data_IF_226063060247
#
_entry.id   IF_226063060247
#
_cell.length_a   1.000
_cell.length_b   1.000
_cell.length_c   1.000
_cell.angle_alpha   90.00
_cell.angle_beta   90.00
_cell.angle_gamma   90.00
#
_symmetry.space_group_name_H-M   'P 1'
#
loop_
_entity.id
_entity.type
_entity.pdbx_description
1 polymer ?
#
# COMPACT_ATOMS: atom_id res chain seq x y z
N UNK A 1 -6.85 -6.12 9.41
CA UNK A 1 -7.09 -7.48 8.66
C UNK A 1 -5.61 -7.45 8.46
N UNK A 2 -4.67 -7.00 9.12
CA UNK A 2 -3.08 -7.38 8.95
C UNK A 2 -2.68 -7.97 9.86
N UNK A 3 -3.07 -7.70 11.12
CA UNK A 3 -2.44 -8.32 12.00
C UNK A 3 -2.97 -9.52 12.94
N UNK A 4 -4.62 -9.94 12.54
CA UNK A 4 -4.96 -10.88 13.04
C UNK A 4 -5.88 -11.74 12.18
N UNK A 5 -6.56 -13.20 12.78
CA UNK A 5 -7.11 -13.87 11.95
C UNK A 5 -7.17 -13.92 10.76
N UNK A 6 -6.36 -13.94 9.82
CA UNK A 6 -5.42 -14.85 8.38
C UNK A 6 -5.09 -15.78 8.80
N UNK A 7 -4.73 -15.93 7.49
CA UNK A 7 -3.60 -17.31 7.44
C UNK A 7 -1.89 -16.83 7.72
N UNK A 8 -1.76 -15.89 7.59
CA UNK A 8 -0.25 -15.14 7.89
C UNK A 8 0.06 -14.02 8.51
N UNK A 9 -0.28 -13.67 9.96
CA UNK A 9 -0.28 -12.50 10.39
C UNK A 9 0.97 -11.64 9.88
N UNK A 10 0.69 -10.43 10.26
CA UNK A 10 1.77 -9.50 10.38
C UNK A 10 2.21 -9.21 8.70
N UNK A 11 1.37 -9.55 7.45
CA UNK A 11 1.71 -9.74 6.11
C UNK A 11 0.76 -8.15 5.49
N UNK A 12 1.61 -7.58 5.01
CA UNK A 12 1.51 -6.31 4.11
C UNK A 12 2.02 -6.31 2.55
N UNK A 13 1.65 -7.00 1.72
CA UNK A 13 2.16 -7.56 0.55
C UNK A 13 1.85 -6.63 -0.65
N UNK A 14 1.91 -5.43 -1.51
CA UNK A 14 1.52 -4.96 -2.13
C UNK A 14 1.69 -5.89 -3.79
N UNK A 15 0.57 -5.91 -4.11
CA UNK A 15 -0.05 -6.43 -5.96
C UNK A 15 -0.18 -5.83 -6.90
N UNK A 16 -0.67 -4.29 -6.62
CA UNK A 16 -1.04 -3.60 -7.79
C UNK A 16 -1.29 -2.21 -7.42
N UNK A 17 -1.02 -1.12 -8.21
CA UNK A 17 -1.16 0.37 -8.02
C UNK A 17 -2.74 1.22 -9.25
N UNK A 18 -2.61 1.91 -9.15
CA UNK A 18 -3.72 2.43 -10.09
C UNK A 18 -3.16 4.28 -10.03
N UNK A 19 -2.46 5.10 -10.41
CA UNK A 19 -2.73 6.36 -10.68
C UNK A 19 -3.88 6.74 -11.15
N UNK A 20 -4.89 7.89 -10.30
CA UNK A 20 -5.88 8.24 -10.68
C UNK A 20 -5.40 9.90 -11.14
N UNK A 21 -6.29 10.29 -12.44
CA UNK A 21 -5.90 11.70 -12.51
C UNK A 21 -6.23 12.94 -11.70
N UNK A 22 -6.50 12.32 -10.80
CA UNK A 22 -6.50 13.64 -9.03
C UNK A 22 -5.01 13.51 -8.59
N UNK A 23 -4.30 12.75 -8.86
CA UNK A 23 -3.09 12.68 -8.30
C UNK A 23 -2.95 11.98 -6.80
N UNK A 24 -3.95 11.12 -6.57
CA UNK A 24 -3.97 9.98 -5.83
C UNK A 24 -3.50 8.61 -6.29
N UNK A 25 -2.55 8.20 -5.87
CA UNK A 25 -2.56 6.37 -5.62
C UNK A 25 -2.94 5.42 -4.99
N UNK A 26 -3.59 4.60 -5.38
CA UNK A 26 -4.89 3.49 -5.08
C UNK A 26 -3.68 2.42 -5.18
N UNK A 27 -3.11 1.69 -3.88
CA UNK A 27 -1.84 0.41 -4.00
C UNK A 27 -3.39 -0.42 -3.23
N UNK A 28 -3.34 -1.80 -3.99
CA UNK A 28 -3.58 -2.57 -3.68
C UNK A 28 -3.07 -4.06 -3.11
N UNK A 29 -3.06 -4.40 -1.37
CA UNK A 29 -1.90 -5.29 -1.01
C UNK A 29 -2.96 -6.31 -0.73
N UNK A 30 -2.37 -7.47 -0.61
CA UNK A 30 -2.60 -8.74 0.11
C UNK A 30 -2.51 -8.67 1.36
N UNK A 31 -3.34 -8.23 2.40
CA UNK A 31 -3.60 -8.39 4.06
C UNK A 31 -3.33 -9.95 4.82
N UNK A 32 -2.63 -10.43 5.53
CA UNK A 32 -2.08 -11.72 6.08
C UNK A 32 -2.67 -12.84 5.24
N UNK A 33 -2.14 -12.82 4.06
CA UNK A 33 -2.67 -13.94 3.00
C UNK A 33 -4.21 -14.15 2.82
N UNK A 34 -5.18 -13.53 3.02
CA UNK A 34 -6.15 -13.51 3.24
C UNK A 34 -7.44 -12.84 2.13
N UNK A 35 -7.01 -11.63 2.29
CA UNK A 35 -7.88 -10.65 1.40
C UNK A 35 -7.27 -9.79 0.79
N UNK A 36 -7.80 -9.27 0.07
CA UNK A 36 -6.90 -8.16 -0.57
C UNK A 36 -8.12 -5.71 0.17
N UNK A 37 -6.80 -5.59 0.78
CA UNK A 37 -6.90 -4.47 0.90
C UNK A 37 -6.44 -3.39 0.27
N UNK A 38 -7.31 -2.27 0.39
CA UNK A 38 -6.33 -0.61 -0.19
C UNK A 38 -6.29 0.29 0.45
N UNK A 39 -4.83 0.55 -0.09
CA UNK A 39 -4.78 1.82 0.76
C UNK A 39 -4.19 3.23 -0.12
N UNK A 40 -4.72 4.34 -0.08
CA UNK A 40 -4.16 5.70 -0.77
C UNK A 40 -3.17 6.42 -0.20
N UNK A 41 -2.40 7.23 -1.13
CA UNK A 41 -1.95 8.87 -0.72
C UNK A 41 -1.90 9.42 -1.95
N UNK A 42 -1.14 10.87 -1.96
CA UNK A 42 -0.93 11.74 -2.64
C UNK A 42 0.43 10.77 -3.32
N UNK A 43 0.33 10.99 -4.67
CA UNK A 43 1.49 10.48 -4.96
C UNK A 43 3.10 11.39 -5.36
N UNK A 44 2.99 12.75 -4.77
CA UNK A 44 4.07 13.64 -5.04
C UNK A 44 4.22 13.51 -3.13
N UNK A 45 3.43 13.38 -2.45
CA UNK A 45 4.13 12.84 -0.99
C UNK A 45 4.74 11.50 -0.97
N UNK A 46 4.32 10.86 -1.89
CA UNK A 46 4.90 9.08 -1.59
C UNK A 46 6.15 8.97 -2.72
N UNK A 47 6.23 10.22 -3.67
CA UNK A 47 7.63 9.97 -3.74
C UNK A 47 8.41 10.80 -3.15
N UNK A 48 8.12 11.96 -2.47
CA UNK A 48 9.23 12.74 -1.78
C UNK A 48 9.63 11.77 -0.71
N UNK A 49 9.00 11.23 -0.12
CA UNK A 49 9.16 10.16 1.10
C UNK A 49 10.38 9.44 0.78
N UNK A 50 10.41 8.72 -0.91
CA UNK A 50 11.34 7.47 -1.63
C UNK A 50 12.87 8.56 -1.94
N UNK A 51 12.48 9.57 -2.32
CA UNK A 51 13.74 10.38 -2.99
C UNK A 51 14.25 11.42 -1.67
N UNK A 52 13.72 11.54 -0.92
CA UNK A 52 13.88 12.64 0.44
C UNK A 52 14.67 11.62 1.69
N UNK A 53 14.35 10.33 1.87
CA UNK A 53 15.15 9.26 2.91
C UNK A 53 16.62 8.62 2.13
N UNK A 54 17.01 9.28 1.30
CA UNK A 54 18.28 9.06 1.08
C UNK A 54 19.35 9.40 1.67
N UNK A 55 19.51 9.65 3.06
CA UNK A 55 20.57 10.10 3.67
C UNK A 55 21.66 9.33 3.40
#
# INVERSE_FOLDING_TARGET
YEIEGGFRNNVVFPCGAILEDTGEVKIYYGAADSVICLATADVHDLLDLCILQSC
#
